data_IF_343053031699
#
_entry.id   IF_343053031699
#
_cell.length_a   1.000
_cell.length_b   1.000
_cell.length_c   1.000
_cell.angle_alpha   90.00
_cell.angle_beta   90.00
_cell.angle_gamma   90.00
#
_symmetry.space_group_name_H-M   'P 1'
#
loop_
_entity.id
_entity.type
_entity.pdbx_description
1 polymer ?
#
# COMPACT_ATOMS: atom_id res chain seq x y z
N UNK A 1 -12.36 -7.12 23.90
CA UNK A 1 -13.12 -7.21 22.68
C UNK A 1 -12.78 -6.75 21.45
N UNK A 2 -11.84 -7.36 20.78
CA UNK A 2 -11.02 -7.34 19.60
C UNK A 2 -12.18 -7.39 18.61
N UNK A 3 -12.55 -5.82 18.16
CA UNK A 3 -13.33 -6.13 16.74
C UNK A 3 -12.56 -5.90 15.91
N UNK A 4 -11.96 -7.64 15.27
CA UNK A 4 -11.49 -8.27 14.33
C UNK A 4 -12.31 -7.08 12.69
N UNK A 5 -11.47 -6.36 12.48
CA UNK A 5 -12.20 -5.55 11.18
C UNK A 5 -12.63 -6.47 10.20
N UNK A 6 -13.60 -7.25 10.17
CA UNK A 6 -13.66 -8.12 8.85
C UNK A 6 -13.79 -6.72 7.46
N UNK A 7 -12.56 -6.74 7.15
CA UNK A 7 -11.91 -6.22 5.96
C UNK A 7 -13.05 -6.82 4.93
N UNK A 8 -14.27 -6.36 4.79
CA UNK A 8 -15.13 -7.26 3.73
C UNK A 8 -14.21 -7.91 2.14
N UNK A 9 -13.85 -8.94 2.03
CA UNK A 9 -13.44 -9.20 0.97
C UNK A 9 -14.38 -9.78 -0.43
N UNK A 10 -14.39 -8.44 -1.59
CA UNK A 10 -14.99 -8.21 -2.12
C UNK A 10 -15.34 -9.33 -3.24
N UNK A 11 -16.41 -9.91 -3.28
CA UNK A 11 -16.48 -11.23 -3.28
C UNK A 11 -16.10 -12.01 -5.28
N UNK A 12 -15.66 -10.33 -5.56
CA UNK A 12 -15.10 -10.86 -7.42
C UNK A 12 -13.72 -10.01 -7.21
N UNK A 13 -12.49 -10.97 -7.01
CA UNK A 13 -11.30 -10.50 -7.35
C UNK A 13 -10.74 -11.20 -8.94
N UNK A 14 -11.66 -11.51 -9.73
CA UNK A 14 -11.48 -11.47 -11.33
C UNK A 14 -11.04 -10.48 -11.96
N UNK A 15 -9.40 -10.84 -12.12
CA UNK A 15 -8.80 -9.57 -13.00
C UNK A 15 -8.11 -8.59 -12.18
N UNK A 16 -8.17 -8.73 -10.56
CA UNK A 16 -7.06 -8.15 -9.51
C UNK A 16 -6.21 -9.03 -9.28
N UNK A 17 -4.97 -8.40 -9.35
CA UNK A 17 -3.55 -8.67 -8.61
C UNK A 17 -3.49 -7.86 -7.55
N UNK A 18 -2.95 -8.89 -5.99
CA UNK A 18 -2.61 -7.91 -5.89
C UNK A 18 -1.10 -8.06 -5.12
N UNK A 19 -0.50 -6.52 -4.36
CA UNK A 19 0.77 -6.36 -4.20
C UNK A 19 0.66 -6.16 -2.98
N UNK A 20 1.86 -6.91 -2.12
CA UNK A 20 2.40 -6.35 -1.32
C UNK A 20 3.85 -6.44 -0.89
N UNK A 21 4.31 -6.10 -0.02
CA UNK A 21 6.06 -5.93 0.57
C UNK A 21 6.25 -7.67 0.56
N UNK A 22 7.80 -7.83 0.59
CA UNK A 22 8.45 -8.98 0.75
C UNK A 22 8.78 -9.10 2.33
N UNK A 23 7.81 -8.74 3.35
CA UNK A 23 7.87 -9.03 4.65
C UNK A 23 7.70 -10.80 4.96
N UNK A 24 8.90 -11.34 5.61
CA UNK A 24 8.22 -12.85 5.83
C UNK A 24 6.68 -13.65 6.48
N UNK A 25 6.25 -12.62 6.63
CA UNK A 25 4.45 -12.85 7.65
C UNK A 25 3.65 -12.96 6.05
N UNK A 26 4.30 -12.18 5.09
CA UNK A 26 3.12 -12.73 4.20
C UNK A 26 3.58 -14.01 2.49
N UNK A 27 4.44 -14.61 3.74
CA UNK A 27 5.22 -15.68 2.62
C UNK A 27 4.89 -17.00 3.07
N UNK A 28 4.54 -17.07 4.38
CA UNK A 28 4.11 -18.01 5.09
C UNK A 28 2.68 -18.59 4.61
N UNK A 29 2.69 -20.16 5.21
CA UNK A 29 2.02 -21.25 4.72
C UNK A 29 0.42 -21.09 4.62
N UNK A 30 0.39 -20.52 5.83
CA UNK A 30 -0.79 -20.06 6.35
C UNK A 30 -1.72 -18.91 5.28
N UNK A 31 -0.68 -17.36 4.79
CA UNK A 31 -1.16 -16.87 3.71
C UNK A 31 -1.13 -17.05 2.69
N UNK A 32 -0.46 -18.04 2.00
CA UNK A 32 -0.24 -18.77 0.64
C UNK A 32 -1.92 -19.57 0.25
N UNK A 33 -2.16 -20.32 1.55
CA UNK A 33 -3.38 -20.75 1.62
C UNK A 33 -4.42 -19.86 1.39
N UNK A 34 -4.67 -19.13 2.30
CA UNK A 34 -5.92 -18.19 2.14
C UNK A 34 -5.55 -17.49 0.77
N UNK A 35 -4.62 -17.64 0.18
CA UNK A 35 -4.87 -16.80 -1.04
C UNK A 35 -5.09 -17.53 -1.98
N UNK A 36 -4.80 -19.25 -2.27
CA UNK A 36 -5.58 -19.96 -3.14
C UNK A 36 -6.80 -20.26 -2.69
N UNK A 37 -7.52 -20.78 -1.81
CA UNK A 37 -8.55 -20.51 -1.17
C UNK A 37 -9.42 -19.10 -1.44
N UNK A 38 -9.36 -18.46 -1.34
CA UNK A 38 -9.97 -16.73 -1.96
C UNK A 38 -9.43 -16.24 -3.62
N UNK A 39 -8.80 -17.39 -4.11
CA UNK A 39 -8.14 -16.80 -5.85
C UNK A 39 -7.29 -15.59 -5.85
N UNK A 40 -6.86 -15.45 -5.38
CA UNK A 40 -6.14 -14.07 -4.92
C UNK A 40 -4.81 -14.31 -6.20
N UNK A 41 -4.39 -13.64 -6.78
CA UNK A 41 -3.25 -13.36 -7.43
C UNK A 41 -2.23 -12.41 -6.83
N UNK A 42 -0.81 -13.09 -6.33
CA UNK A 42 -0.30 -12.22 -5.52
C UNK A 42 0.66 -12.00 -6.92
N UNK A 43 1.08 -10.65 -7.38
CA UNK A 43 2.11 -10.03 -7.77
C UNK A 43 3.83 -10.47 -7.14
N UNK A 44 4.18 -10.73 -8.24
CA UNK A 44 5.98 -11.35 -7.62
C UNK A 44 6.20 -9.92 -7.93
N UNK A 45 6.94 -9.45 -6.63
CA UNK A 45 7.61 -8.36 -6.12
C UNK A 45 8.58 -8.23 -5.74
N UNK A 46 9.70 -7.24 -6.04
CA UNK A 46 11.20 -7.48 -5.43
C UNK A 46 11.31 -7.12 -3.74
N UNK A 47 12.34 -8.07 -3.21
CA UNK A 47 12.62 -8.16 -2.03
C UNK A 47 12.88 -7.04 -1.53
N UNK A 48 12.58 -6.29 -0.14
CA UNK A 48 13.04 -5.00 -0.21
C UNK A 48 13.34 -3.62 -1.21
N UNK A 49 11.98 -3.31 -1.61
CA UNK A 49 11.73 -1.93 -2.51
C UNK A 49 11.04 -1.74 -1.92
N UNK A 50 10.94 -0.32 -1.16
CA UNK A 50 9.88 0.46 -0.62
C UNK A 50 9.55 1.75 -1.79
N UNK A 51 10.59 2.20 -2.36
CA UNK A 51 10.83 3.19 -3.42
C UNK A 51 9.64 3.11 -4.44
N UNK A 52 9.63 1.14 -5.03
CA UNK A 52 8.62 0.80 -5.80
C UNK A 52 6.98 0.48 -5.43
N UNK A 53 6.99 0.77 -4.32
CA UNK A 53 6.01 0.69 -2.82
C UNK A 53 4.65 2.24 -3.59
N UNK A 54 3.65 2.18 -3.87
CA UNK A 54 2.73 3.44 -4.02
C UNK A 54 1.96 3.41 -3.16
N UNK A 55 1.81 2.49 -2.28
CA UNK A 55 1.28 2.49 -0.92
C UNK A 55 2.02 3.68 0.33
N UNK A 56 3.42 3.27 -0.07
CA UNK A 56 4.31 3.97 0.76
C UNK A 56 4.35 5.33 0.54
N UNK A 57 4.18 5.77 -0.80
CA UNK A 57 4.17 7.14 -1.54
C UNK A 57 2.97 7.87 -0.60
N UNK A 58 1.82 6.87 -0.58
CA UNK A 58 0.52 7.60 -0.43
C UNK A 58 0.72 7.90 0.91
N UNK A 59 1.21 6.97 1.97
CA UNK A 59 1.66 6.82 3.46
C UNK A 59 2.31 8.61 4.22
N UNK A 60 3.42 8.48 2.50
CA UNK A 60 4.04 9.63 2.94
C UNK A 60 3.12 11.15 2.83
N UNK A 61 2.19 10.94 1.80
CA UNK A 61 1.52 11.70 1.38
C UNK A 61 0.48 12.07 2.46
N UNK A 62 -0.15 10.99 2.68
CA UNK A 62 -1.00 11.39 3.84
C UNK A 62 -0.96 12.30 5.12
N UNK A 63 0.57 11.99 5.77
CA UNK A 63 1.08 11.97 7.31
C UNK A 63 1.63 13.29 6.52
N UNK A 64 2.22 13.78 5.74
CA UNK A 64 2.11 14.99 5.12
C UNK A 64 0.85 15.74 5.52
N UNK A 65 -0.20 15.60 5.04
CA UNK A 65 -1.28 16.52 4.68
C UNK A 65 -2.12 16.88 6.54
N UNK A 66 -2.02 15.83 6.98
CA UNK A 66 -2.28 15.10 8.62
C UNK A 66 -1.44 16.24 9.71
N UNK A 67 0.04 16.37 9.02
CA UNK A 67 1.11 16.83 9.89
C UNK A 67 0.36 18.51 10.21
N UNK A 68 0.16 18.93 8.89
CA UNK A 68 -0.03 20.51 8.80
C UNK A 68 -1.77 20.50 8.99
N UNK A 69 -2.29 19.34 8.76
CA UNK A 69 -3.90 20.29 9.48
C UNK A 69 -4.18 20.15 10.62
N UNK A 70 -2.95 19.12 11.12
CA UNK A 70 -4.04 18.61 12.74
C UNK A 70 -2.46 18.68 13.82
N UNK A 71 -3.04 18.82 14.78
CA UNK A 71 -2.04 18.60 15.83
C UNK A 71 -2.14 17.39 16.64
N UNK A 72 -1.25 16.40 16.48
CA UNK A 72 -1.09 15.10 16.67
C UNK A 72 -1.13 14.30 18.47
N UNK A 73 -1.31 15.60 19.31
CA UNK A 73 -1.45 15.49 20.39
C UNK A 73 -3.01 14.99 21.26
N UNK A 74 -4.01 14.90 20.17
CA UNK A 74 -5.29 14.22 20.90
C UNK A 74 -5.57 12.97 20.34
N UNK A 75 -5.38 11.41 20.49
CA UNK A 75 -5.43 10.23 20.27
C UNK A 75 -7.14 10.19 19.97
N UNK A 76 -8.09 10.86 20.41
CA UNK A 76 -9.53 10.84 19.97
C UNK A 76 -10.03 11.11 19.02
N UNK A 77 -8.55 12.20 18.43
CA UNK A 77 -9.07 13.16 16.91
C UNK A 77 -8.36 12.84 15.84
N UNK A 78 -7.15 11.59 16.02
CA UNK A 78 -6.05 11.01 15.33
C UNK A 78 -7.07 10.15 14.29
N UNK A 79 -8.16 9.27 14.44
CA UNK A 79 -8.38 8.44 13.57
C UNK A 79 -9.72 9.05 12.82
N UNK A 80 -10.57 9.95 13.08
CA UNK A 80 -11.17 11.00 12.77
C UNK A 80 -10.24 11.91 11.21
N UNK A 81 -9.19 12.50 11.92
CA UNK A 81 -8.47 13.01 11.23
C UNK A 81 -7.82 12.34 10.00
N UNK A 82 -7.04 11.22 10.48
CA UNK A 82 -6.60 10.30 9.28
C UNK A 82 -7.64 10.00 8.09
N UNK A 83 -9.15 9.58 8.54
CA UNK A 83 -10.29 9.40 7.96
C UNK A 83 -10.40 10.59 6.73
N UNK A 84 -10.74 11.59 7.30
CA UNK A 84 -10.54 13.03 6.77
C UNK A 84 -9.66 13.14 5.66
N UNK A 85 -8.24 12.70 6.22
CA UNK A 85 -7.49 12.86 5.27
C UNK A 85 -7.41 11.87 4.15
N UNK A 86 -8.27 10.77 4.11
CA UNK A 86 -8.12 9.74 3.26
C UNK A 86 -9.28 9.75 2.25
N UNK A 87 -10.03 10.32 2.80
CA UNK A 87 -11.31 10.50 1.77
C UNK A 87 -11.18 11.86 1.07
N UNK A 88 -10.52 12.95 1.64
CA UNK A 88 -9.95 13.82 0.30
C UNK A 88 -8.36 13.97 -0.34
N UNK A 89 -8.30 12.52 -0.38
CA UNK A 89 -7.38 12.26 -1.39
C UNK A 89 -7.30 12.47 -2.73
N UNK A 90 -6.77 13.23 -3.56
CA UNK A 90 -6.79 13.13 -4.83
C UNK A 90 -6.71 12.18 -5.85
N UNK A 91 -7.47 11.57 -6.29
CA UNK A 91 -7.67 10.73 -7.06
C UNK A 91 -6.37 10.51 -8.50
N UNK A 92 -6.55 11.54 -8.78
CA UNK A 92 -5.18 12.50 -9.54
C UNK A 92 -3.75 11.65 -9.36
N UNK A 93 -3.48 11.95 -7.64
CA UNK A 93 -2.34 11.89 -6.88
C UNK A 93 -2.38 10.17 -7.24
N UNK A 94 -3.34 9.15 -6.82
CA UNK A 94 -2.87 7.82 -7.11
C UNK A 94 -2.64 7.26 -8.58
N UNK A 95 -3.30 8.11 -9.37
CA UNK A 95 -2.91 7.91 -10.76
C UNK A 95 -2.25 8.34 -11.32
N UNK A 96 -0.96 9.16 -10.76
CA UNK A 96 -0.01 9.88 -10.83
C UNK A 96 1.34 8.72 -10.44
N UNK A 97 0.74 8.19 -8.94
CA UNK A 97 1.97 6.87 -8.69
C UNK A 97 1.81 5.70 -9.60
N UNK A 98 0.53 5.52 -9.70
CA UNK A 98 0.69 4.01 -10.81
C UNK A 98 0.74 4.47 -11.96
N UNK A 99 0.84 5.44 -12.92
CA UNK A 99 1.86 5.82 -13.84
C UNK A 99 3.11 5.99 -14.30
N UNK A 100 3.62 6.07 -12.69
CA UNK A 100 4.98 6.35 -12.86
C UNK A 100 5.91 5.00 -12.32
N UNK A 101 5.38 4.16 -12.26
CA UNK A 101 5.35 2.46 -11.60
C UNK A 101 6.51 1.78 -12.57
N UNK A 102 6.18 1.83 -14.42
CA UNK A 102 6.55 1.15 -15.16
C UNK A 102 8.31 2.09 -15.02
N UNK A 103 8.47 3.78 -14.90
CA UNK A 103 9.77 4.52 -15.46
C UNK A 103 10.33 3.87 -13.31
N UNK A 104 9.73 4.08 -12.55
CA UNK A 104 10.50 3.46 -11.40
C UNK A 104 11.39 2.06 -11.32
N UNK A 105 10.14 1.33 -11.72
CA UNK A 105 10.47 -0.11 -12.38
C UNK A 105 11.72 -0.38 -13.35
N UNK A 106 12.09 0.31 -13.98
CA UNK A 106 12.61 0.44 -15.20
C UNK A 106 13.80 1.04 -14.50
N UNK A 107 13.70 2.08 -13.31
CA UNK A 107 15.39 2.46 -13.05
C UNK A 107 15.58 1.98 -12.01
N UNK A 108 14.76 1.00 -11.39
CA UNK A 108 15.24 -0.12 -10.30
C UNK A 108 16.24 -1.44 -11.02
N UNK A 109 15.85 -1.63 -12.56
CA UNK A 109 16.69 -2.31 -13.02
C UNK A 109 17.81 -1.88 -13.92
N UNK A 110 17.80 -1.27 -14.17
CA UNK A 110 18.63 -0.51 -14.74
C UNK A 110 20.16 0.12 -13.74
N UNK A 111 19.65 -0.17 -12.44
CA UNK A 111 20.68 0.39 -11.29
C UNK A 111 20.60 -1.41 -10.25
N UNK A 112 20.42 -2.03 -10.87
CA UNK A 112 20.88 -3.29 -10.47
C UNK A 112 20.09 -3.97 -9.22
N UNK A 113 18.85 -3.56 -9.07
CA UNK A 113 18.14 -3.54 -7.89
C UNK A 113 18.59 -2.40 -6.29
N UNK A 114 19.55 -1.51 -6.80
CA UNK A 114 19.93 -0.82 -5.95
C UNK A 114 19.00 0.71 -5.15
N UNK A 115 18.63 1.05 -4.56
CA UNK A 115 17.23 1.84 -3.89
C UNK A 115 17.29 3.17 -5.12
N UNK A 116 16.21 3.38 -5.00
CA UNK A 116 15.79 4.57 -6.47
C UNK A 116 15.44 5.89 -5.62
N UNK A 117 15.44 6.98 -6.40
CA UNK A 117 14.79 8.52 -5.65
C UNK A 117 13.65 8.22 -5.16
N UNK A 118 12.80 8.13 -5.53
CA UNK A 118 11.46 7.41 -4.93
C UNK A 118 11.27 7.37 -3.51
#
# INVERSE_FOLDING_TARGET
MDKVVEVGVAENHKGLTLMEEGAPIHDTIASQEWHDQHQICKLNWPPSSPDLSPIKNLWFKMKHIFTCLFNPKMMDKLTVAINAVWDDLPFDHLDSLFQSLPRRMKMFIDQNSAPTHW
#
